data_IF_625790762466
#
_entry.id   IF_625790762466
#
_cell.length_a   1.000
_cell.length_b   1.000
_cell.length_c   1.000
_cell.angle_alpha   90.00
_cell.angle_beta   90.00
_cell.angle_gamma   90.00
#
_symmetry.space_group_name_H-M   'P 1'
#
loop_
_entity.id
_entity.type
_entity.pdbx_description
1 polymer ?
#
# COMPACT_ATOMS: atom_id res chain seq x y z
N UNK A 1 63.83 33.40 38.09
CA UNK A 1 64.78 33.74 37.48
C UNK A 1 63.85 34.09 36.24
N UNK A 2 63.82 34.80 35.61
CA UNK A 2 63.29 35.44 34.26
C UNK A 2 64.83 34.58 33.17
N UNK A 3 64.22 34.17 32.04
CA UNK A 3 64.29 34.59 30.75
C UNK A 3 63.23 33.96 29.67
N UNK A 4 63.12 34.76 28.99
CA UNK A 4 61.65 35.14 27.75
C UNK A 4 62.73 34.63 26.85
N UNK A 5 62.33 33.59 25.68
CA UNK A 5 62.44 33.93 24.39
C UNK A 5 61.07 33.38 23.46
N UNK A 6 60.38 34.30 23.01
CA UNK A 6 59.46 34.15 22.21
C UNK A 6 60.05 34.19 20.74
N UNK A 7 59.82 32.92 19.56
CA UNK A 7 59.94 32.48 18.54
C UNK A 7 58.79 32.61 17.48
N UNK A 8 58.11 33.35 16.70
CA UNK A 8 57.60 33.63 15.62
C UNK A 8 57.90 33.13 14.52
N UNK A 9 57.48 32.02 13.83
CA UNK A 9 58.09 31.67 12.94
C UNK A 9 57.04 31.41 11.64
N UNK A 10 56.69 32.57 10.32
CA UNK A 10 55.90 32.59 9.99
C UNK A 10 54.79 31.38 8.75
N UNK A 11 53.65 32.16 8.65
CA UNK A 11 52.77 31.53 7.56
C UNK A 11 53.54 30.94 6.57
N UNK A 12 53.73 29.49 5.97
CA UNK A 12 53.51 29.59 4.42
C UNK A 12 52.15 28.27 4.10
N UNK A 13 51.46 29.02 3.63
CA UNK A 13 50.49 27.92 2.49
C UNK A 13 50.93 26.99 2.30
N UNK A 14 50.03 25.64 2.19
CA UNK A 14 50.53 24.58 1.52
C UNK A 14 49.81 23.91 1.62
N UNK A 15 48.07 24.43 0.87
CA UNK A 15 47.75 23.79 -0.30
C UNK A 15 47.66 21.69 -0.11
N UNK A 16 46.22 21.87 0.60
CA UNK A 16 45.65 20.59 -0.07
C UNK A 16 46.35 19.35 -0.39
N UNK A 17 45.17 18.55 -0.10
CA UNK A 17 45.31 16.96 -0.49
C UNK A 17 46.19 15.83 -0.03
N UNK A 18 46.50 15.89 1.35
CA UNK A 18 46.34 14.28 1.55
C UNK A 18 45.45 13.74 2.11
N UNK A 19 45.37 12.40 1.28
CA UNK A 19 44.13 11.82 1.96
C UNK A 19 44.05 11.60 3.08
N UNK A 20 43.14 11.79 3.50
CA UNK A 20 42.58 11.34 5.08
C UNK A 20 41.77 10.41 4.86
N UNK A 21 41.33 9.04 5.06
CA UNK A 21 40.61 8.34 5.08
C UNK A 21 39.25 8.33 5.87
N UNK A 22 38.40 9.66 5.26
CA UNK A 22 37.37 9.62 5.59
C UNK A 22 36.29 8.52 6.28
N UNK A 23 36.20 8.52 6.95
CA UNK A 23 34.73 8.24 7.18
C UNK A 23 33.33 8.43 6.38
N UNK A 24 33.68 7.08 5.47
CA UNK A 24 32.41 6.46 4.17
C UNK A 24 32.06 5.06 4.79
N UNK A 25 31.61 4.76 5.72
CA UNK A 25 31.06 3.41 6.04
C UNK A 25 29.70 4.28 6.52
N UNK A 26 28.95 4.78 6.35
CA UNK A 26 27.53 5.27 6.36
C UNK A 26 27.03 5.93 5.36
N UNK A 27 27.04 5.34 4.08
CA UNK A 27 26.37 5.80 3.03
C UNK A 27 25.11 5.02 2.94
N UNK A 28 24.12 5.72 2.79
CA UNK A 28 22.80 5.06 2.44
C UNK A 28 22.62 3.68 3.08
N UNK A 29 21.96 3.65 4.19
CA UNK A 29 20.50 2.35 4.19
C UNK A 29 20.09 2.46 3.00
N UNK A 30 19.90 1.82 1.87
CA UNK A 30 19.17 2.05 0.40
C UNK A 30 18.05 1.20 1.40
N UNK A 31 16.78 1.90 1.14
CA UNK A 31 15.98 1.37 1.19
C UNK A 31 15.91 -0.01 0.41
N UNK A 32 15.88 -1.13 1.36
CA UNK A 32 15.64 -2.51 0.24
C UNK A 32 13.99 -1.67 -0.27
N UNK A 33 14.44 -1.97 -1.89
CA UNK A 33 13.46 -1.49 -2.95
C UNK A 33 13.44 -3.34 -3.47
N UNK A 34 12.39 -3.40 -2.43
CA UNK A 34 11.91 -5.10 -3.09
C UNK A 34 11.04 -4.36 -4.23
N UNK A 35 11.75 -4.89 -5.45
CA UNK A 35 11.54 -4.89 -6.24
C UNK A 35 10.41 -5.61 -6.70
N UNK A 36 9.28 -5.53 -7.71
CA UNK A 36 8.15 -5.95 -7.81
C UNK A 36 8.57 -7.01 -8.07
N UNK A 37 7.96 -8.18 -7.84
CA UNK A 37 8.81 -9.27 -8.38
C UNK A 37 8.42 -9.80 -10.04
N UNK A 38 9.38 -9.70 -10.83
CA UNK A 38 9.31 -9.26 -12.18
C UNK A 38 8.37 -10.51 -12.79
N UNK A 39 7.76 -9.79 -13.52
CA UNK A 39 6.73 -10.97 -14.16
C UNK A 39 7.35 -11.85 -15.31
N UNK A 40 7.42 -13.09 -15.11
CA UNK A 40 8.88 -13.67 -16.03
C UNK A 40 8.13 -13.44 -17.98
N UNK A 41 8.29 -12.55 -18.58
CA UNK A 41 8.11 -12.02 -19.67
C UNK A 41 8.80 -13.10 -21.06
N UNK A 42 8.02 -13.93 -21.27
CA UNK A 42 9.09 -14.57 -22.95
C UNK A 42 9.07 -13.40 -23.74
N UNK A 43 10.26 -13.63 -24.45
CA UNK A 43 10.67 -12.99 -25.21
C UNK A 43 9.64 -12.97 -26.42
N UNK A 44 9.23 -14.27 -26.73
CA UNK A 44 8.41 -14.15 -28.03
C UNK A 44 7.09 -15.13 -27.57
N UNK A 45 6.18 -14.68 -27.38
CA UNK A 45 4.83 -14.45 -26.65
C UNK A 45 3.84 -15.93 -27.35
N UNK A 46 3.38 -16.55 -26.47
CA UNK A 46 3.30 -18.00 -27.57
C UNK A 46 1.24 -17.30 -26.95
N UNK A 47 0.92 -16.83 -27.98
CA UNK A 47 -0.53 -16.14 -27.23
C UNK A 47 -1.56 -17.68 -27.00
N UNK A 48 -1.73 -18.76 -27.87
CA UNK A 48 -2.10 -19.58 -28.25
C UNK A 48 -2.19 -20.26 -26.60
N UNK A 49 -1.23 -20.82 -26.24
CA UNK A 49 -0.69 -21.47 -25.23
C UNK A 49 -0.88 -20.47 -23.85
N UNK A 50 -0.87 -19.21 -24.08
CA UNK A 50 -1.40 -18.33 -23.45
C UNK A 50 -2.87 -18.19 -23.01
N UNK A 51 -3.65 -18.27 -24.16
CA UNK A 51 -5.25 -18.58 -23.73
C UNK A 51 -5.80 -19.75 -23.48
N UNK A 52 -4.92 -21.07 -23.54
CA UNK A 52 -5.08 -22.23 -22.92
C UNK A 52 -5.37 -22.21 -21.26
N UNK A 53 -3.94 -21.76 -21.18
CA UNK A 53 -3.74 -21.91 -19.56
C UNK A 53 -5.11 -20.56 -19.06
N UNK A 54 -5.02 -19.53 -19.52
CA UNK A 54 -6.14 -18.94 -19.38
C UNK A 54 -7.63 -19.50 -19.18
N UNK A 55 -8.13 -20.07 -19.80
CA UNK A 55 -9.40 -21.04 -20.03
C UNK A 55 -8.92 -21.81 -18.73
N UNK A 56 -8.05 -23.24 -18.62
CA UNK A 56 -8.08 -23.59 -17.41
C UNK A 56 -7.97 -23.47 -16.00
N UNK A 57 -7.24 -21.79 -15.90
CA UNK A 57 -7.69 -21.13 -14.60
C UNK A 57 -8.59 -20.73 -14.64
N UNK A 58 -9.79 -20.32 -15.14
CA UNK A 58 -11.38 -20.38 -15.22
C UNK A 58 -12.12 -21.42 -14.97
N UNK A 59 -11.61 -22.23 -15.61
CA UNK A 59 -12.11 -23.78 -15.42
C UNK A 59 -12.06 -24.24 -13.50
N UNK A 60 -10.63 -23.95 -12.87
CA UNK A 60 -10.13 -23.92 -11.57
C UNK A 60 -10.96 -23.19 -10.57
N UNK A 61 -10.95 -21.89 -11.31
CA UNK A 61 -11.98 -21.33 -10.93
C UNK A 61 -13.27 -21.25 -10.49
N UNK A 62 -13.60 -21.67 -11.46
CA UNK A 62 -15.25 -21.86 -11.07
C UNK A 62 -15.55 -23.45 -10.66
N UNK A 63 -14.37 -24.28 -10.64
CA UNK A 63 -14.47 -25.50 -9.58
C UNK A 63 -14.34 -25.18 -8.27
N UNK A 64 -13.79 -24.13 -7.43
CA UNK A 64 -13.14 -23.60 -6.30
C UNK A 64 -12.19 -24.10 -6.20
N UNK A 65 -10.90 -24.83 -7.40
CA UNK A 65 -10.04 -24.84 -6.95
C UNK A 65 -8.88 -24.01 -7.16
N UNK A 66 -8.78 -22.94 -6.33
CA UNK A 66 -8.26 -21.41 -6.20
C UNK A 66 -6.62 -21.39 -6.93
N UNK A 67 -5.79 -22.69 -5.89
CA UNK A 67 -4.38 -22.64 -5.94
C UNK A 67 -3.72 -22.86 -7.55
N UNK A 68 -4.67 -24.09 -8.07
CA UNK A 68 -4.78 -24.34 -9.56
C UNK A 68 -5.10 -22.95 -10.59
N UNK A 69 -6.37 -22.35 -10.51
CA UNK A 69 -6.04 -21.27 -10.84
C UNK A 69 -5.07 -20.43 -10.89
N UNK A 70 -4.32 -20.06 -9.43
CA UNK A 70 -3.64 -19.29 -9.38
C UNK A 70 -2.33 -19.61 -10.39
N UNK A 71 -2.09 -20.92 -10.35
CA UNK A 71 -0.85 -21.25 -11.25
C UNK A 71 -0.83 -21.20 -12.47
N UNK A 72 -2.30 -21.53 -13.22
CA UNK A 72 -2.54 -21.27 -14.67
C UNK A 72 -2.84 -20.00 -15.23
N UNK A 73 -2.93 -19.45 -14.09
CA UNK A 73 -3.37 -18.34 -14.68
C UNK A 73 -1.59 -17.13 -14.59
N UNK A 74 -0.67 -17.42 -13.98
CA UNK A 74 0.49 -17.27 -14.08
C UNK A 74 1.40 -18.31 -15.42
N UNK A 75 0.90 -19.17 -15.69
CA UNK A 75 1.37 -19.59 -17.17
C UNK A 75 0.67 -19.17 -18.05
N UNK A 76 -0.25 -18.54 -17.91
CA UNK A 76 -0.89 -17.78 -19.12
C UNK A 76 -0.21 -16.53 -18.95
N UNK A 77 0.29 -15.35 -18.08
CA UNK A 77 1.11 -14.17 -17.78
C UNK A 77 2.35 -14.67 -18.63
N UNK A 78 3.23 -15.56 -18.85
CA UNK A 78 4.55 -16.14 -19.11
C UNK A 78 4.16 -16.62 -20.52
N UNK A 79 3.07 -17.10 -20.61
CA UNK A 79 2.92 -17.08 -22.38
C UNK A 79 2.50 -16.25 -23.02
N UNK A 80 2.50 -15.11 -22.38
CA UNK A 80 2.34 -13.54 -23.47
C UNK A 80 0.92 -12.83 -22.62
N UNK A 81 0.03 -13.49 -22.05
CA UNK A 81 -1.20 -12.39 -21.63
C UNK A 81 -0.67 -11.95 -20.32
N UNK A 82 0.14 -10.81 -20.76
CA UNK A 82 0.10 -9.81 -19.92
C UNK A 82 -0.55 -8.41 -19.48
N UNK A 83 -1.49 -8.79 -19.39
CA UNK A 83 -2.64 -7.07 -19.68
C UNK A 83 -2.91 -6.97 -17.64
N UNK A 84 -3.44 -5.86 -17.54
CA UNK A 84 -3.77 -5.51 -16.20
C UNK A 84 -5.38 -6.58 -15.14
N UNK A 85 -5.69 -6.70 -16.55
CA UNK A 85 -7.09 -8.00 -16.15
C UNK A 85 -6.03 -9.30 -15.45
N UNK A 86 -5.46 -10.03 -16.34
CA UNK A 86 -4.40 -11.08 -15.27
C UNK A 86 -3.69 -10.93 -13.78
N UNK A 87 -3.28 -9.70 -13.54
CA UNK A 87 -2.78 -9.38 -12.55
C UNK A 87 -4.30 -9.14 -11.08
N UNK A 88 -5.12 -8.10 -11.97
CA UNK A 88 -6.91 -8.51 -11.25
C UNK A 88 -7.02 -9.57 -11.11
N UNK A 89 -7.08 -10.90 -11.80
CA UNK A 89 -7.81 -11.46 -11.10
C UNK A 89 -6.87 -13.17 -10.30
N UNK A 90 -5.63 -12.64 -10.17
CA UNK A 90 -4.45 -13.06 -9.66
C UNK A 90 -4.76 -12.11 -8.45
N UNK A 91 -5.16 -11.24 -8.30
CA UNK A 91 -5.36 -10.33 -7.02
C UNK A 91 -6.25 -11.06 -6.19
N UNK A 92 -7.25 -11.17 -7.02
CA UNK A 92 -8.93 -11.72 -6.23
C UNK A 92 -9.13 -12.88 -5.91
N UNK A 93 -7.82 -13.82 -6.49
CA UNK A 93 -7.66 -15.30 -5.72
C UNK A 93 -6.89 -15.26 -4.81
N UNK A 94 -5.87 -14.27 -4.77
CA UNK A 94 -5.06 -14.23 -3.67
C UNK A 94 -6.03 -13.30 -2.11
N UNK A 95 -6.74 -12.89 -2.60
CA UNK A 95 -7.84 -11.95 -1.47
C UNK A 95 -8.95 -13.11 -1.03
N UNK A 96 -9.29 -14.10 -1.92
CA UNK A 96 -9.92 -15.02 -1.31
C UNK A 96 -9.59 -16.49 -0.55
N UNK A 97 -8.20 -16.11 -1.32
CA UNK A 97 -6.99 -17.03 -0.19
C UNK A 97 -6.92 -16.34 1.17
N UNK A 98 -7.08 -15.40 1.59
CA UNK A 98 -6.79 -14.56 2.29
C UNK A 98 -4.95 -14.41 2.72
N UNK A 99 -4.65 -14.69 1.23
CA UNK A 99 -2.70 -14.07 1.24
C UNK A 99 -2.58 -12.69 0.70
N UNK A 100 -2.81 -11.94 1.79
CA UNK A 100 -2.81 -10.28 1.40
C UNK A 100 -1.59 -9.84 1.00
N UNK A 101 -0.45 -10.51 1.34
CA UNK A 101 1.09 -10.29 0.93
C UNK A 101 1.11 -9.89 -0.42
N UNK A 102 1.03 -11.90 -1.39
CA UNK A 102 0.51 -11.58 -2.23
C UNK A 102 -0.05 -11.04 -3.48
N UNK A 103 -1.58 -10.27 -2.75
CA UNK A 103 -2.93 -9.46 -3.06
C UNK A 103 -2.20 -8.36 -2.91
N UNK A 104 -1.29 -7.84 -2.06
CA UNK A 104 -0.47 -6.37 -2.18
C UNK A 104 0.29 -6.40 -3.47
N UNK A 105 1.21 -7.34 -3.69
CA UNK A 105 2.26 -6.86 -4.69
C UNK A 105 1.30 -7.38 -6.38
N UNK A 106 0.14 -8.32 -6.39
CA UNK A 106 -0.61 -7.96 -7.47
C UNK A 106 -0.96 -6.68 -8.10
N UNK A 107 -1.66 -6.16 -6.95
CA UNK A 107 -2.15 -4.99 -7.34
C UNK A 107 -1.56 -3.76 -7.23
N UNK A 108 -0.29 -3.86 -6.84
CA UNK A 108 0.81 -2.64 -7.00
C UNK A 108 0.85 -2.70 -8.27
N UNK A 109 1.48 -4.30 -9.18
CA UNK A 109 1.61 -4.01 -10.95
C UNK A 109 0.33 -3.79 -11.49
N UNK A 110 -0.53 -3.40 -11.11
CA UNK A 110 -1.77 -2.99 -11.62
C UNK A 110 -1.65 -1.53 -11.69
N UNK A 111 -1.35 -0.90 -9.82
CA UNK A 111 -1.09 0.65 -10.21
C UNK A 111 0.33 1.23 -10.71
N UNK A 112 1.44 0.27 -11.27
CA UNK A 112 2.76 0.58 -12.41
C UNK A 112 1.72 0.55 -13.52
N UNK A 113 0.88 0.11 -13.97
CA UNK A 113 0.54 -0.51 -15.01
C UNK A 113 -0.54 0.85 -15.63
N UNK A 114 -1.77 1.27 -14.65
CA UNK A 114 -2.61 1.96 -14.42
C UNK A 114 -2.53 2.69 -13.02
N UNK A 115 -1.71 3.65 -13.11
CA UNK A 115 -1.65 4.85 -11.76
C UNK A 115 -2.65 5.16 -11.13
N UNK A 116 -4.07 5.41 -12.34
CA UNK A 116 -5.27 6.13 -11.39
C UNK A 116 -6.41 4.91 -11.74
N UNK A 117 -6.01 3.50 -11.59
CA UNK A 117 -6.92 2.70 -11.22
C UNK A 117 -7.84 2.82 -9.84
N UNK A 118 -8.66 3.69 -9.72
CA UNK A 118 -9.57 3.80 -8.58
C UNK A 118 -9.99 2.35 -7.72
N UNK A 119 -9.91 1.18 -8.63
CA UNK A 119 -10.55 -0.14 -7.73
C UNK A 119 -9.42 -0.80 -7.45
N UNK A 120 -7.94 -0.84 -8.24
CA UNK A 120 -6.89 -0.91 -7.07
C UNK A 120 -6.67 -0.28 -6.10
N UNK A 121 -6.66 0.78 -5.53
CA UNK A 121 -6.48 1.68 -5.28
C UNK A 121 -6.90 1.17 -3.76
N UNK A 122 -8.56 1.43 -4.26
CA UNK A 122 -9.50 0.89 -3.19
C UNK A 122 -9.09 -0.50 -2.35
N UNK A 123 -8.99 -1.73 -3.43
CA UNK A 123 -8.53 -2.77 -2.65
C UNK A 123 -7.56 -2.56 -1.96
N UNK A 124 -6.01 -1.89 -2.65
CA UNK A 124 -4.78 -2.15 -2.05
C UNK A 124 -5.14 -0.99 -0.27
N UNK A 125 -5.47 0.07 -0.06
CA UNK A 125 -5.87 0.62 1.34
C UNK A 125 -7.17 -0.44 1.75
N UNK A 126 -8.35 -1.25 1.76
CA UNK A 126 -8.45 -2.39 1.85
C UNK A 126 -7.64 -2.98 2.86
N UNK A 127 -7.02 -3.76 2.11
CA UNK A 127 -5.57 -5.06 2.53
C UNK A 127 -4.61 -4.42 3.67
N UNK A 128 -4.22 -3.43 3.14
CA UNK A 128 -3.24 -2.46 4.01
C UNK A 128 -3.74 -2.36 5.35
N UNK A 129 -5.17 -1.91 5.39
CA UNK A 129 -6.00 -1.29 6.67
C UNK A 129 -6.22 -2.29 7.93
N UNK A 130 -7.36 -3.18 7.20
CA UNK A 130 -7.79 -3.84 7.50
C UNK A 130 -7.21 -5.46 8.27
N UNK A 131 -5.92 -5.72 7.14
CA UNK A 131 -5.57 -6.97 7.02
C UNK A 131 -4.04 -6.75 7.76
N UNK A 132 -3.02 -6.15 7.03
CA UNK A 132 -2.19 -5.98 7.08
C UNK A 132 -1.57 -5.01 8.40
N UNK A 133 -2.21 -4.23 8.84
CA UNK A 133 -2.17 -2.69 9.91
C UNK A 133 -1.10 -1.50 9.16
N UNK A 134 -1.01 -2.31 8.05
CA UNK A 134 -0.19 -0.71 7.54
C UNK A 134 -1.16 0.65 7.44
N UNK A 135 -1.33 1.13 8.18
CA UNK A 135 -1.92 2.09 8.52
C UNK A 135 -1.74 3.42 7.65
N UNK A 136 -0.31 3.99 7.93
CA UNK A 136 -0.24 5.17 6.75
C UNK A 136 -0.12 4.79 5.17
N UNK A 137 0.24 3.68 5.14
CA UNK A 137 0.12 3.72 3.58
C UNK A 137 -1.40 3.46 3.07
N UNK A 138 -1.88 2.98 3.85
CA UNK A 138 -3.35 2.06 3.79
C UNK A 138 -4.39 3.82 4.02
N UNK A 139 -3.94 4.61 4.68
CA UNK A 139 -4.21 5.78 4.50
C UNK A 139 -4.21 6.65 3.23
N UNK A 140 -2.45 6.54 2.89
CA UNK A 140 -2.67 7.54 1.34
C UNK A 140 -3.61 6.72 0.32
N UNK A 141 -3.60 5.52 0.19
CA UNK A 141 -4.10 4.76 -0.97
C UNK A 141 -5.56 4.67 -0.50
N UNK A 142 -6.28 5.18 0.40
CA UNK A 142 -7.71 5.19 0.29
C UNK A 142 -8.20 6.92 0.05
N UNK A 143 -7.29 7.93 0.57
CA UNK A 143 -7.39 9.07 0.35
C UNK A 143 -7.48 9.24 -1.40
N UNK A 144 -6.14 8.61 -1.78
CA UNK A 144 -6.43 8.59 -3.55
C UNK A 144 -7.29 8.01 -4.10
N UNK A 145 -7.95 6.70 -3.59
CA UNK A 145 -9.09 6.08 -4.20
C UNK A 145 -10.11 7.38 -4.17
N UNK A 146 -10.68 8.12 -3.14
CA UNK A 146 -11.48 8.83 -2.90
C UNK A 146 -11.35 9.97 -3.87
N UNK A 147 -10.00 10.78 -4.04
CA UNK A 147 -9.64 11.96 -5.29
C UNK A 147 -10.41 11.31 -6.70
N UNK A 148 -9.85 10.05 -6.66
CA UNK A 148 -10.26 9.31 -7.96
C UNK A 148 -11.55 9.13 -8.51
N UNK A 149 -12.29 9.30 -7.31
CA UNK A 149 -13.77 8.48 -7.45
C UNK A 149 -14.54 9.87 -7.43
N UNK A 150 -13.95 10.90 -7.75
CA UNK A 150 -14.64 12.36 -8.35
C UNK A 150 -15.42 13.26 -7.49
N UNK A 151 -15.45 14.56 -6.98
CA UNK A 151 -16.21 15.27 -6.62
C UNK A 151 -17.67 15.38 -6.22
N UNK A 152 -18.14 14.49 -6.96
CA UNK A 152 -19.85 14.29 -6.70
C UNK A 152 -20.22 13.19 -5.24
N UNK A 153 -18.89 12.86 -4.65
CA UNK A 153 -18.78 12.82 -3.34
C UNK A 153 -20.19 12.09 -2.33
N UNK A 154 -20.89 11.52 -3.37
CA UNK A 154 -22.33 11.35 -2.00
C UNK A 154 -22.18 9.85 -1.71
N UNK A 155 -20.85 9.00 -2.08
CA UNK A 155 -20.45 8.16 -1.58
C UNK A 155 -19.55 7.89 -0.20
N UNK A 156 -19.67 7.69 0.82
CA UNK A 156 -19.31 7.94 2.13
C UNK A 156 -18.10 6.80 2.55
N UNK A 157 -18.86 6.01 1.82
CA UNK A 157 -17.83 4.47 1.56
C UNK A 157 -16.70 4.36 1.63
N UNK A 158 -15.34 5.63 1.33
CA UNK A 158 -14.30 5.25 1.57
C UNK A 158 -13.83 6.07 2.61
N UNK A 159 -14.61 6.65 3.22
CA UNK A 159 -14.56 7.54 4.78
C UNK A 159 -14.36 6.37 5.87
N UNK A 160 -14.96 5.15 5.42
CA UNK A 160 -15.26 4.68 6.56
C UNK A 160 -13.49 3.49 7.03
N UNK A 161 -12.67 3.75 5.42
CA UNK A 161 -11.02 3.12 5.31
C UNK A 161 -10.22 3.94 5.72
N UNK A 162 -11.03 5.45 5.29
CA UNK A 162 -10.01 6.62 6.00
C UNK A 162 -9.98 6.34 7.30
N UNK A 163 -11.47 6.38 8.23
CA UNK A 163 -11.53 6.56 9.53
C UNK A 163 -10.65 5.46 10.42
N UNK A 164 -10.81 4.11 9.73
CA UNK A 164 -10.29 2.81 10.03
C UNK A 164 -8.58 3.06 9.98
N UNK A 165 -8.21 3.83 9.00
CA UNK A 165 -6.53 4.04 9.14
C UNK A 165 -6.24 5.29 9.86
N UNK A 166 -6.94 6.38 10.34
CA UNK A 166 -6.56 6.88 11.46
C UNK A 166 -6.53 6.69 12.77
N UNK A 167 -7.96 5.89 13.13
CA UNK A 167 -7.61 4.95 14.24
C UNK A 167 -6.98 4.34 14.40
N UNK A 168 -5.85 3.21 13.39
CA UNK A 168 -4.86 2.45 13.74
C UNK A 168 -4.07 2.96 13.94
N UNK A 169 -4.02 4.34 13.72
CA UNK A 169 -2.24 5.55 13.54
C UNK A 169 -2.93 6.60 14.91
N UNK A 170 -4.02 5.74 15.65
CA UNK A 170 -4.27 6.66 16.89
C UNK A 170 -5.02 8.22 16.79
N UNK A 171 -4.91 8.73 15.55
CA UNK A 171 -5.15 10.15 15.36
C UNK A 171 -6.45 10.14 15.49
N UNK A 172 -7.24 9.88 16.41
CA UNK A 172 -9.15 9.54 16.89
C UNK A 172 -9.48 11.27 16.57
N UNK A 173 -9.08 11.95 16.56
CA UNK A 173 -9.89 13.36 15.67
C UNK A 173 -10.10 13.01 14.88
N UNK A 174 -9.28 12.75 13.40
CA UNK A 174 -9.33 12.39 12.21
C UNK A 174 -10.36 11.31 11.86
N UNK A 175 -9.93 10.30 13.12
CA UNK A 175 -10.65 8.95 12.71
C UNK A 175 -12.69 9.24 13.10
N UNK A 176 -12.93 10.41 14.02
CA UNK A 176 -14.17 10.28 14.11
C UNK A 176 -14.83 10.88 13.31
N UNK A 177 -13.89 12.16 13.21
CA UNK A 177 -14.15 13.03 11.34
C UNK A 177 -14.68 12.45 10.17
N UNK A 178 -14.35 11.05 9.61
CA UNK A 178 -13.95 10.49 8.58
C UNK A 178 -15.18 9.43 9.05
N UNK A 179 -15.31 8.95 10.10
CA UNK A 179 -16.27 8.07 10.56
C UNK A 179 -17.70 8.90 10.82
N UNK A 180 -17.87 10.14 11.00
CA UNK A 180 -18.70 10.76 10.96
C UNK A 180 -19.38 11.04 9.41
N UNK A 181 -18.39 11.21 8.80
CA UNK A 181 -18.54 11.25 7.13
C UNK A 181 -19.24 10.06 6.24
N UNK A 182 -18.94 8.90 6.99
CA UNK A 182 -18.98 7.32 7.00
C UNK A 182 -20.65 7.17 7.01
N UNK A 183 -21.05 7.50 8.14
CA UNK A 183 -22.19 7.53 8.39
C UNK A 183 -23.30 8.56 7.73
N UNK A 184 -23.20 9.54 7.18
CA UNK A 184 -23.94 10.44 6.69
C UNK A 184 -24.52 9.99 5.46
N UNK A 185 -23.41 8.96 4.50
CA UNK A 185 -23.33 8.49 3.49
C UNK A 185 -24.53 7.63 3.19
N UNK A 186 -25.81 8.26 2.50
CA UNK A 186 -26.99 7.61 1.87
C UNK A 186 -27.10 6.74 1.73
N UNK A 187 -25.65 5.88 1.12
CA UNK A 187 -25.79 4.33 0.34
C UNK A 187 -25.58 3.47 1.52
N UNK A 188 -25.25 3.32 2.79
CA UNK A 188 -25.46 2.41 3.38
C UNK A 188 -26.64 2.65 4.44
N UNK A 189 -27.38 1.08 4.30
CA UNK A 189 -28.20 1.13 5.35
C UNK A 189 -27.74 0.86 6.69
N UNK A 190 -28.40 1.75 7.57
CA UNK A 190 -28.35 2.24 9.04
C UNK A 190 -28.23 0.83 10.12
N UNK A 191 -28.58 -0.22 9.18
CA UNK A 191 -28.82 -1.80 10.06
C UNK A 191 -27.24 -2.50 9.68
N UNK A 192 -25.74 -2.03 8.52
CA UNK A 192 -25.00 -2.83 8.48
C UNK A 192 -24.26 -2.75 9.75
N UNK A 193 -23.22 -3.93 9.50
CA UNK A 193 -22.57 -4.35 10.89
C UNK A 193 -21.53 -3.01 10.57
N UNK A 194 -20.69 -2.74 9.47
CA UNK A 194 -20.12 -1.45 9.51
C UNK A 194 -20.84 -0.42 10.10
N UNK A 195 -21.75 0.23 9.75
CA UNK A 195 -22.88 1.15 10.81
C UNK A 195 -22.22 0.91 11.86
N UNK A 196 -22.86 0.06 12.70
CA UNK A 196 -23.28 -0.38 13.86
C UNK A 196 -21.93 -0.02 15.23
N UNK A 197 -20.41 -0.93 14.19
CA UNK A 197 -19.50 -1.11 14.49
C UNK A 197 -18.56 0.38 14.78
N UNK A 198 -19.30 1.44 13.48
CA UNK A 198 -18.66 2.63 12.96
C UNK A 198 -19.52 3.46 14.57
N UNK A 199 -20.61 3.70 14.88
CA UNK A 199 -21.13 4.07 15.99
C UNK A 199 -20.78 3.86 17.28
N UNK A 200 -20.60 2.31 17.45
CA UNK A 200 -19.54 1.88 18.95
C UNK A 200 -18.60 2.48 18.93
N UNK A 201 -17.41 2.73 17.95
CA UNK A 201 -16.46 2.62 18.16
C UNK A 201 -16.06 4.45 18.31
N UNK A 202 -16.93 5.22 17.49
CA UNK A 202 -16.80 6.43 18.01
C UNK A 202 -16.90 6.87 19.55
N UNK A 203 -18.34 5.91 19.87
CA UNK A 203 -18.39 6.24 21.36
C UNK A 203 -17.66 5.91 22.40
N UNK A 204 -16.46 4.48 21.60
CA UNK A 204 -15.56 4.19 22.66
C UNK A 204 -14.18 5.47 22.57
N UNK A 205 -13.80 6.16 21.45
CA UNK A 205 -13.19 7.20 21.49
C UNK A 205 -13.12 8.46 22.07
N UNK A 206 -15.04 8.35 21.70
CA UNK A 206 -15.47 10.06 22.51
C UNK A 206 -15.03 9.98 24.41
N UNK A 207 -15.67 8.45 24.63
CA UNK A 207 -15.56 7.79 26.08
C UNK A 207 -13.96 8.30 26.30
N UNK A 208 -13.06 7.68 26.19
CA UNK A 208 -11.89 7.48 26.52
C UNK A 208 -11.22 9.00 26.48
N UNK A 209 -11.85 10.24 25.57
CA UNK A 209 -10.94 11.41 25.43
C UNK A 209 -12.47 12.47 27.49
N UNK A 210 -13.00 11.66 26.99
CA UNK A 210 -14.07 12.08 28.73
C UNK A 210 -13.13 11.90 29.48
N UNK A 211 -12.83 10.88 30.12
CA UNK A 211 -11.93 10.16 31.17
C UNK A 211 -10.43 10.94 31.20
N UNK A 212 -10.25 10.64 30.17
CA UNK A 212 -8.59 11.52 30.21
C UNK A 212 -8.52 13.44 30.52
N UNK A 213 -9.73 13.67 30.48
CA UNK A 213 -9.40 15.26 30.85
C UNK A 213 -10.56 15.83 31.81
N UNK A 214 -10.53 14.50 32.88
CA UNK A 214 -11.24 14.78 33.84
C UNK A 214 -10.69 14.60 35.13
#
# INVERSE_FOLDING_TARGET
MWKTTLVIIFFSVFCWACENPFLRQNRDVSVVEVSPTETPKRENPDKPLAEVHFYRGLKFKAAGEYERAIEEFKKSIEAGNDDKEMYRRLAELYLTLKKYEEAENYLRIILEKDSKDLMAHWALAKILVENLGKYDEGLKEALLSKELYGKDGSSHVRDLLIGKAYDGLGDYENAIKHYKLFLKGTSYAPDSDDYKETKKRISEIENKKAILNN
#
